data_IF_647565123306
#
_entry.id   IF_647565123306
#
_cell.length_a   1.000
_cell.length_b   1.000
_cell.length_c   1.000
_cell.angle_alpha   90.00
_cell.angle_beta   90.00
_cell.angle_gamma   90.00
#
_symmetry.space_group_name_H-M   'P 1'
#
loop_
_entity.id
_entity.type
_entity.pdbx_description
1 polymer ?
2 non-polymer ?
3 water ?
#
# COMPACT_ATOMS: atom_id res chain seq x y z
CA UNK A 8 -37.44 15.22 22.71
C UNK A 8 -37.08 14.71 24.10
N UNK A 9 -37.75 13.64 24.53
CA UNK A 9 -37.48 13.03 25.83
C UNK A 9 -36.33 12.02 25.66
N UNK A 10 -35.20 12.32 26.28
CA UNK A 10 -34.01 11.50 26.17
C UNK A 10 -33.57 10.98 27.53
N UNK A 11 -32.96 9.81 27.60
CA UNK A 11 -32.50 9.28 28.89
C UNK A 11 -31.35 10.10 29.45
N UNK A 12 -31.07 9.88 30.74
CA UNK A 12 -30.02 10.62 31.40
C UNK A 12 -28.65 10.11 30.98
N UNK A 13 -27.63 10.98 30.98
CA UNK A 13 -26.29 10.53 30.60
C UNK A 13 -25.64 9.58 31.60
N UNK A 14 -26.26 9.37 32.77
CA UNK A 14 -25.71 8.43 33.74
C UNK A 14 -25.91 6.98 33.31
N UNK A 15 -26.86 6.71 32.42
CA UNK A 15 -27.11 5.37 31.92
C UNK A 15 -26.91 5.24 30.42
N UNK A 16 -26.76 6.35 29.70
CA UNK A 16 -26.56 6.33 28.25
C UNK A 16 -25.58 7.44 27.92
N UNK A 17 -24.31 7.07 27.68
CA UNK A 17 -23.26 8.07 27.52
C UNK A 17 -23.36 8.85 26.22
N UNK A 18 -24.11 8.35 25.23
CA UNK A 18 -24.21 9.00 23.93
C UNK A 18 -25.23 10.14 23.90
N UNK A 19 -25.67 10.62 25.06
CA UNK A 19 -26.65 11.69 25.15
C UNK A 19 -26.11 12.94 25.84
N UNK A 20 -24.84 12.92 26.26
CA UNK A 20 -24.25 14.08 26.92
C UNK A 20 -24.32 15.29 26.00
N UNK A 21 -24.56 16.47 26.59
CA UNK A 21 -24.65 17.69 25.82
C UNK A 21 -23.34 17.99 25.11
N UNK A 22 -23.45 18.52 23.89
CA UNK A 22 -22.27 18.82 23.09
C UNK A 22 -21.56 20.06 23.61
N UNK A 23 -20.24 19.98 23.69
CA UNK A 23 -19.41 21.10 24.12
C UNK A 23 -17.99 20.87 23.62
N UNK A 24 -17.14 21.87 23.82
CA UNK A 24 -15.74 21.74 23.44
C UNK A 24 -14.98 20.74 24.30
N UNK A 25 -15.59 20.22 25.35
CA UNK A 25 -14.96 19.22 26.20
C UNK A 25 -15.10 17.80 25.65
N UNK A 26 -15.80 17.62 24.53
CA UNK A 26 -16.08 16.27 24.03
C UNK A 26 -16.23 16.23 22.51
N UNK A 27 -16.41 17.37 21.88
CA UNK A 27 -16.59 17.40 20.42
C UNK A 27 -16.17 18.78 19.91
N UNK A 28 -15.51 18.78 18.76
CA UNK A 28 -15.07 20.02 18.11
C UNK A 28 -15.36 19.90 16.62
N UNK A 29 -16.00 20.93 16.06
CA UNK A 29 -16.32 20.94 14.63
C UNK A 29 -15.25 21.69 13.85
N UNK A 39 -24.18 19.63 6.15
CA UNK A 39 -23.72 18.69 7.17
C UNK A 39 -22.42 19.20 7.79
N UNK A 40 -22.41 19.35 9.11
CA UNK A 40 -21.21 19.85 9.79
C UNK A 40 -20.09 18.83 9.73
N UNK A 41 -18.94 19.26 9.22
CA UNK A 41 -17.76 18.41 9.13
C UNK A 41 -17.16 18.26 10.52
N UNK A 42 -17.07 17.02 11.00
CA UNK A 42 -16.56 16.75 12.35
C UNK A 42 -15.04 16.88 12.34
N UNK A 43 -14.51 17.75 13.18
CA UNK A 43 -13.06 17.91 13.29
C UNK A 43 -12.45 16.94 14.29
N UNK A 44 -13.13 16.69 15.41
CA UNK A 44 -12.62 15.76 16.40
C UNK A 44 -13.56 15.68 17.58
N UNK A 45 -13.09 14.99 18.62
CA UNK A 45 -13.86 14.82 19.82
C UNK A 45 -13.68 13.46 20.46
N UNK A 46 -14.35 13.23 21.59
CA UNK A 46 -14.23 11.95 22.28
C UNK A 46 -14.80 10.82 21.44
N UNK A 47 -14.33 9.60 21.73
CA UNK A 47 -14.79 8.44 20.96
C UNK A 47 -16.28 8.21 21.16
N UNK A 48 -16.82 8.64 22.30
CA UNK A 48 -18.26 8.53 22.52
C UNK A 48 -19.02 9.49 21.62
N UNK A 49 -18.48 10.69 21.42
CA UNK A 49 -19.13 11.65 20.53
C UNK A 49 -18.95 11.27 19.07
N UNK A 50 -17.85 10.58 18.74
CA UNK A 50 -17.65 10.15 17.36
C UNK A 50 -18.62 9.04 16.97
N UNK A 51 -18.97 8.16 17.91
CA UNK A 51 -19.95 7.12 17.62
C UNK A 51 -21.34 7.73 17.48
N UNK A 52 -21.64 8.80 18.23
CA UNK A 52 -22.94 9.44 18.13
C UNK A 52 -23.12 10.10 16.77
N UNK A 53 -22.10 10.84 16.32
CA UNK A 53 -22.15 11.44 14.98
C UNK A 53 -22.09 10.39 13.88
N UNK A 54 -21.51 9.22 14.16
CA UNK A 54 -21.48 8.16 13.16
C UNK A 54 -22.86 7.56 12.95
N UNK A 55 -23.65 7.45 14.01
CA UNK A 55 -25.00 6.91 13.96
C UNK A 55 -25.96 7.95 14.53
N UNK A 56 -26.10 9.07 13.83
CA UNK A 56 -26.90 10.19 14.31
C UNK A 56 -28.34 10.05 13.85
N UNK A 57 -29.27 10.43 14.72
CA UNK A 57 -30.70 10.29 14.43
C UNK A 57 -31.24 11.43 13.57
N UNK A 58 -30.60 12.60 13.60
CA UNK A 58 -31.11 13.72 12.82
C UNK A 58 -30.93 13.50 11.31
N UNK A 59 -29.77 12.98 10.91
CA UNK A 59 -29.48 12.80 9.49
C UNK A 59 -28.49 11.65 9.34
N UNK A 60 -28.23 11.29 8.08
CA UNK A 60 -27.24 10.30 7.73
C UNK A 60 -26.04 10.98 7.09
N UNK A 61 -24.84 10.55 7.46
CA UNK A 61 -23.59 11.13 6.99
C UNK A 61 -22.78 10.05 6.29
N UNK A 62 -23.06 9.79 5.01
CA UNK A 62 -22.33 8.72 4.30
C UNK A 62 -20.84 8.98 4.18
N UNK A 63 -20.42 10.23 4.02
CA UNK A 63 -19.00 10.52 3.91
C UNK A 63 -18.29 10.30 5.23
N UNK A 64 -18.96 10.61 6.36
CA UNK A 64 -18.33 10.39 7.66
C UNK A 64 -18.24 8.90 7.99
N UNK A 65 -19.14 8.09 7.44
CA UNK A 65 -19.06 6.65 7.68
C UNK A 65 -17.87 6.05 6.94
N UNK A 66 -17.65 6.47 5.69
CA UNK A 66 -16.55 5.92 4.91
C UNK A 66 -15.20 6.32 5.49
N UNK A 67 -15.08 7.56 5.97
CA UNK A 67 -13.81 8.01 6.53
C UNK A 67 -13.55 7.38 7.90
N UNK A 68 -14.60 7.21 8.70
CA UNK A 68 -14.44 6.62 10.03
C UNK A 68 -13.98 5.18 9.93
N UNK A 69 -14.73 4.35 9.20
CA UNK A 69 -14.38 2.94 9.08
C UNK A 69 -13.02 2.73 8.42
N UNK A 70 -12.51 3.74 7.71
CA UNK A 70 -11.21 3.60 7.07
C UNK A 70 -10.07 3.94 8.02
N UNK A 71 -10.30 4.83 8.99
CA UNK A 71 -9.24 5.35 9.84
C UNK A 71 -9.48 5.12 11.32
N UNK A 72 -10.49 4.34 11.70
CA UNK A 72 -10.80 4.19 13.12
C UNK A 72 -9.78 3.32 13.84
N UNK A 73 -9.01 2.50 13.12
CA UNK A 73 -8.06 1.60 13.76
C UNK A 73 -6.89 2.34 14.38
N UNK A 74 -6.65 3.59 13.98
CA UNK A 74 -5.58 4.38 14.57
C UNK A 74 -5.94 4.92 15.95
N UNK A 75 -7.22 4.95 16.30
CA UNK A 75 -7.65 5.46 17.60
C UNK A 75 -8.70 4.59 18.28
N UNK A 76 -9.09 3.47 17.68
CA UNK A 76 -10.10 2.60 18.27
C UNK A 76 -9.90 1.18 17.77
N UNK A 77 -9.78 0.24 18.69
CA UNK A 77 -9.60 -1.15 18.31
C UNK A 77 -10.90 -1.72 17.75
N UNK A 78 -10.82 -2.68 16.83
CA UNK A 78 -12.04 -3.24 16.24
C UNK A 78 -13.00 -3.84 17.25
N UNK A 79 -12.47 -4.51 18.28
CA UNK A 79 -13.33 -5.01 19.35
C UNK A 79 -13.99 -3.87 20.11
N UNK A 80 -13.31 -2.73 20.25
CA UNK A 80 -13.90 -1.59 20.93
C UNK A 80 -15.02 -0.96 20.10
N UNK A 81 -14.86 -0.95 18.77
CA UNK A 81 -15.88 -0.37 17.91
C UNK A 81 -17.18 -1.16 17.98
N UNK A 82 -17.10 -2.48 17.96
CA UNK A 82 -18.31 -3.29 18.03
C UNK A 82 -18.98 -3.16 19.39
N UNK A 83 -18.19 -3.02 20.46
CA UNK A 83 -18.76 -2.84 21.79
C UNK A 83 -19.49 -1.51 21.90
N UNK A 84 -18.95 -0.46 21.27
CA UNK A 84 -19.60 0.85 21.30
C UNK A 84 -20.88 0.84 20.47
N UNK A 85 -20.89 0.13 19.34
CA UNK A 85 -22.10 0.05 18.53
C UNK A 85 -23.18 -0.76 19.23
N UNK A 86 -22.79 -1.81 19.95
CA UNK A 86 -23.76 -2.54 20.77
C UNK A 86 -24.25 -1.66 21.91
N UNK A 87 -23.35 -0.86 22.50
CA UNK A 87 -23.77 0.07 23.54
C UNK A 87 -24.67 1.16 22.96
N UNK A 88 -24.39 1.61 21.74
CA UNK A 88 -25.25 2.59 21.09
C UNK A 88 -26.62 2.00 20.74
N UNK A 89 -26.66 0.69 20.46
CA UNK A 89 -27.92 0.05 20.10
C UNK A 89 -28.85 -0.06 21.30
N UNK A 90 -28.32 -0.56 22.43
CA UNK A 90 -29.12 -0.72 23.64
C UNK A 90 -29.44 0.63 24.25
N UNK A 91 -30.54 1.24 23.83
CA UNK A 91 -30.96 2.55 24.29
C UNK A 91 -32.01 2.38 25.38
N UNK A 92 -31.85 3.00 26.53
CA UNK A 92 -32.87 2.90 27.58
C UNK A 92 -33.94 3.97 27.46
N UNK A 93 -35.16 3.60 27.86
CA UNK A 93 -36.26 4.54 27.82
C UNK A 93 -36.14 5.56 28.95
N UNK A 94 -36.49 6.82 28.71
CA UNK A 94 -36.40 7.83 29.77
C UNK A 94 -37.41 7.59 30.87
N UNK A 95 -37.28 8.36 31.94
CA UNK A 95 -38.20 8.28 33.06
C UNK A 95 -39.42 9.17 32.85
N UNK A 115 -43.63 8.07 25.49
CA UNK A 115 -42.63 7.66 24.51
C UNK A 115 -43.23 7.64 23.10
N UNK A 116 -43.37 6.43 22.54
CA UNK A 116 -43.91 6.23 21.20
C UNK A 116 -43.09 6.99 20.15
N UNK A 117 -43.15 8.32 20.19
CA UNK A 117 -42.32 9.12 19.29
C UNK A 117 -40.83 8.92 19.58
N UNK A 118 -40.48 8.70 20.84
CA UNK A 118 -39.09 8.42 21.18
C UNK A 118 -38.62 7.12 20.54
N UNK A 119 -39.47 6.11 20.52
CA UNK A 119 -39.16 4.85 19.85
C UNK A 119 -39.29 4.96 18.33
N UNK A 120 -39.72 6.10 17.81
CA UNK A 120 -39.85 6.31 16.37
C UNK A 120 -38.97 7.42 15.84
N UNK A 121 -38.62 8.42 16.65
CA UNK A 121 -37.78 9.53 16.22
C UNK A 121 -36.38 9.46 16.80
N UNK A 122 -36.08 8.50 17.67
CA UNK A 122 -34.74 8.36 18.21
C UNK A 122 -34.27 6.90 18.19
N UNK A 123 -35.03 6.01 18.85
CA UNK A 123 -34.65 4.61 18.88
C UNK A 123 -34.71 4.00 17.49
N UNK A 124 -35.77 4.30 16.74
CA UNK A 124 -35.89 3.76 15.39
C UNK A 124 -34.81 4.27 14.45
N UNK A 125 -34.54 5.58 14.35
CA UNK A 125 -33.50 6.01 13.40
C UNK A 125 -32.10 5.60 13.81
N UNK A 126 -31.76 5.67 15.09
CA UNK A 126 -30.40 5.36 15.54
C UNK A 126 -30.08 3.90 15.25
N UNK A 127 -30.98 2.99 15.61
CA UNK A 127 -30.75 1.57 15.37
C UNK A 127 -30.63 1.27 13.87
N UNK A 128 -31.31 2.06 13.03
CA UNK A 128 -31.16 1.90 11.59
C UNK A 128 -29.81 2.43 11.11
N UNK A 129 -29.29 3.48 11.77
CA UNK A 129 -27.97 3.97 11.42
C UNK A 129 -26.89 2.97 11.77
N UNK A 130 -27.03 2.29 12.91
CA UNK A 130 -26.03 1.32 13.34
C UNK A 130 -25.97 0.15 12.37
N UNK A 131 -27.14 -0.35 11.96
CA UNK A 131 -27.17 -1.46 11.01
C UNK A 131 -26.58 -1.07 9.67
N UNK A 132 -26.75 0.19 9.26
CA UNK A 132 -26.12 0.67 8.03
C UNK A 132 -24.60 0.72 8.18
N UNK A 133 -24.12 1.07 9.38
CA UNK A 133 -22.68 1.03 9.65
C UNK A 133 -22.19 -0.42 9.63
N UNK A 134 -23.00 -1.35 10.13
CA UNK A 134 -22.66 -2.77 10.04
C UNK A 134 -22.58 -3.23 8.59
N UNK A 135 -23.36 -2.62 7.69
CA UNK A 135 -23.32 -3.00 6.29
C UNK A 135 -22.01 -2.57 5.65
N UNK A 136 -21.65 -1.29 5.77
CA UNK A 136 -20.41 -0.79 5.19
C UNK A 136 -19.18 -1.41 5.83
N UNK A 137 -19.29 -1.89 7.07
CA UNK A 137 -18.15 -2.51 7.73
C UNK A 137 -17.86 -3.88 7.13
N UNK A 138 -18.89 -4.73 7.02
CA UNK A 138 -18.69 -6.07 6.49
C UNK A 138 -18.51 -6.07 4.97
N UNK A 139 -18.89 -4.99 4.29
CA UNK A 139 -18.77 -4.91 2.84
C UNK A 139 -17.40 -4.41 2.40
N UNK A 140 -16.99 -3.25 2.91
CA UNK A 140 -15.76 -2.61 2.47
C UNK A 140 -14.55 -3.04 3.29
N UNK A 141 -14.72 -3.33 4.57
CA UNK A 141 -13.62 -3.62 5.48
C UNK A 141 -13.83 -4.96 6.17
N UNK A 142 -14.08 -6.00 5.38
CA UNK A 142 -14.31 -7.33 5.95
C UNK A 142 -13.04 -7.95 6.52
N UNK A 143 -11.87 -7.39 6.21
CA UNK A 143 -10.62 -7.96 6.72
C UNK A 143 -10.52 -7.89 8.23
N UNK A 144 -11.27 -7.00 8.87
CA UNK A 144 -11.29 -6.96 10.33
C UNK A 144 -11.80 -8.28 10.91
N UNK A 145 -12.75 -8.91 10.23
CA UNK A 145 -13.30 -10.18 10.69
C UNK A 145 -12.47 -11.38 10.25
N UNK A 146 -11.66 -11.23 9.19
CA UNK A 146 -10.75 -12.30 8.80
C UNK A 146 -9.54 -12.37 9.71
N UNK A 147 -8.98 -11.21 10.07
CA UNK A 147 -7.86 -11.17 11.00
C UNK A 147 -8.29 -11.50 12.42
N UNK A 148 -9.58 -11.34 12.74
CA UNK A 148 -10.09 -11.62 14.08
C UNK A 148 -11.41 -12.37 13.90
N UNK A 149 -11.37 -13.71 14.04
CA UNK A 149 -12.58 -14.51 13.91
C UNK A 149 -13.54 -14.29 15.07
N UNK A 150 -13.03 -13.88 16.23
CA UNK A 150 -13.91 -13.61 17.37
C UNK A 150 -14.74 -12.35 17.16
N UNK A 151 -14.20 -11.37 16.43
CA UNK A 151 -14.97 -10.17 16.11
C UNK A 151 -16.19 -10.50 15.26
N UNK A 152 -16.06 -11.48 14.36
CA UNK A 152 -17.20 -11.89 13.55
C UNK A 152 -18.20 -12.71 14.35
N UNK A 153 -17.70 -13.54 15.27
CA UNK A 153 -18.59 -14.36 16.10
C UNK A 153 -19.48 -13.49 16.96
N UNK A 154 -18.94 -12.39 17.50
CA UNK A 154 -19.76 -11.47 18.29
C UNK A 154 -20.83 -10.81 17.43
N UNK A 155 -20.47 -10.39 16.22
CA UNK A 155 -21.44 -9.72 15.35
C UNK A 155 -22.53 -10.67 14.88
N UNK A 156 -22.15 -11.92 14.56
CA UNK A 156 -23.13 -12.88 14.07
C UNK A 156 -24.15 -13.24 15.15
N UNK A 157 -23.75 -13.19 16.42
CA UNK A 157 -24.70 -13.48 17.50
C UNK A 157 -25.57 -12.28 17.81
N UNK A 158 -24.98 -11.08 17.79
CA UNK A 158 -25.77 -9.88 18.07
C UNK A 158 -26.75 -9.59 16.94
N UNK A 159 -26.35 -9.85 15.69
CA UNK A 159 -27.25 -9.66 14.56
C UNK A 159 -28.42 -10.64 14.64
N UNK A 160 -28.14 -11.90 14.99
CA UNK A 160 -29.20 -12.89 15.09
C UNK A 160 -30.13 -12.63 16.28
N UNK A 161 -29.62 -11.95 17.31
CA UNK A 161 -30.44 -11.68 18.48
C UNK A 161 -31.43 -10.54 18.27
N UNK A 162 -31.23 -9.72 17.24
CA UNK A 162 -32.14 -8.62 16.95
C UNK A 162 -33.34 -9.20 16.19
N UNK A 163 -34.50 -9.24 16.85
CA UNK A 163 -35.72 -9.75 16.26
C UNK A 163 -36.77 -8.66 16.08
N UNK A 164 -36.33 -7.43 15.80
CA UNK A 164 -37.25 -6.34 15.60
C UNK A 164 -38.01 -6.47 14.29
N UNK A 165 -39.01 -5.59 14.13
CA UNK A 165 -39.85 -5.62 12.94
C UNK A 165 -39.15 -5.00 11.73
N UNK A 166 -38.82 -3.71 11.82
CA UNK A 166 -38.20 -3.03 10.68
C UNK A 166 -36.73 -3.44 10.53
N UNK A 167 -36.08 -3.87 11.61
CA UNK A 167 -34.68 -4.27 11.55
C UNK A 167 -34.48 -5.63 10.91
N UNK A 168 -35.56 -6.33 10.53
CA UNK A 168 -35.41 -7.65 9.93
C UNK A 168 -34.78 -7.57 8.55
N UNK A 169 -35.16 -6.54 7.77
CA UNK A 169 -34.62 -6.41 6.41
C UNK A 169 -33.12 -6.11 6.44
N UNK A 170 -32.69 -5.23 7.35
CA UNK A 170 -31.27 -4.90 7.43
C UNK A 170 -30.46 -6.06 7.97
N UNK A 171 -31.01 -6.82 8.92
CA UNK A 171 -30.31 -7.97 9.48
C UNK A 171 -30.06 -9.01 8.39
N UNK A 172 -31.07 -9.30 7.58
CA UNK A 172 -30.89 -10.24 6.48
C UNK A 172 -29.92 -9.72 5.43
N UNK A 173 -29.84 -8.39 5.27
CA UNK A 173 -28.91 -7.82 4.32
C UNK A 173 -27.47 -8.00 4.79
N UNK A 174 -27.22 -7.81 6.09
CA UNK A 174 -25.88 -8.00 6.63
C UNK A 174 -25.48 -9.47 6.54
N UNK A 175 -26.42 -10.38 6.82
CA UNK A 175 -26.13 -11.80 6.75
C UNK A 175 -25.78 -12.23 5.33
N UNK A 176 -26.44 -11.63 4.34
CA UNK A 176 -26.13 -11.96 2.95
C UNK A 176 -24.71 -11.53 2.59
N UNK A 177 -24.27 -10.37 3.09
CA UNK A 177 -22.92 -9.90 2.79
C UNK A 177 -21.89 -10.79 3.47
N UNK A 178 -22.17 -11.23 4.70
CA UNK A 178 -21.24 -12.11 5.39
C UNK A 178 -21.15 -13.45 4.68
N UNK A 179 -22.27 -13.94 4.12
CA UNK A 179 -22.23 -15.19 3.37
C UNK A 179 -21.42 -15.05 2.09
N UNK A 180 -21.48 -13.89 1.44
CA UNK A 180 -20.72 -13.69 0.21
C UNK A 180 -19.22 -13.67 0.49
N UNK A 181 -18.80 -13.00 1.57
CA UNK A 181 -17.38 -12.93 1.90
C UNK A 181 -16.84 -14.28 2.33
N UNK A 182 -17.68 -15.15 2.90
CA UNK A 182 -17.21 -16.46 3.34
C UNK A 182 -17.01 -17.42 2.18
N UNK A 183 -17.73 -17.24 1.09
CA UNK A 183 -17.62 -18.14 -0.06
C UNK A 183 -16.42 -17.84 -0.95
N UNK A 184 -15.76 -16.69 -0.75
CA UNK A 184 -14.60 -16.36 -1.58
C UNK A 184 -13.42 -17.28 -1.29
N UNK A 185 -13.29 -17.74 -0.04
CA UNK A 185 -12.19 -18.63 0.32
C UNK A 185 -12.52 -20.08 -0.02
N UNK A 193 -7.90 -17.40 -16.09
CA UNK A 193 -7.05 -16.32 -16.56
C UNK A 193 -7.65 -15.72 -17.82
N UNK A 194 -8.64 -14.86 -17.66
CA UNK A 194 -9.35 -14.27 -18.79
C UNK A 194 -8.58 -13.07 -19.34
N UNK A 195 -8.54 -12.98 -20.67
CA UNK A 195 -7.90 -11.86 -21.36
C UNK A 195 -8.86 -11.29 -22.38
N UNK A 196 -9.12 -9.99 -22.29
CA UNK A 196 -9.95 -9.33 -23.28
C UNK A 196 -9.19 -9.14 -24.59
N UNK A 197 -8.07 -8.42 -24.53
CA UNK A 197 -7.21 -8.19 -25.67
C UNK A 197 -6.11 -9.26 -25.72
N UNK A 198 -5.57 -9.53 -26.91
CA UNK A 198 -4.51 -10.54 -27.03
C UNK A 198 -3.27 -10.11 -26.27
N UNK A 199 -2.78 -10.95 -25.35
CA UNK A 199 -1.54 -10.62 -24.64
C UNK A 199 -0.34 -10.75 -25.55
N UNK A 200 0.74 -10.02 -25.28
CA UNK A 200 1.94 -10.16 -26.09
C UNK A 200 2.66 -11.46 -25.78
N UNK A 201 3.48 -11.96 -26.71
CA UNK A 201 4.23 -13.19 -26.43
C UNK A 201 5.33 -12.95 -25.41
N UNK A 202 5.67 -14.02 -24.69
CA UNK A 202 6.69 -13.94 -23.65
C UNK A 202 8.06 -14.03 -24.31
N UNK A 203 8.87 -12.99 -24.12
CA UNK A 203 10.20 -12.93 -24.72
C UNK A 203 11.21 -13.67 -23.84
N UNK A 204 12.07 -14.46 -24.48
CA UNK A 204 13.11 -15.21 -23.79
C UNK A 204 14.47 -14.87 -24.40
N UNK A 205 15.52 -15.02 -23.58
CA UNK A 205 16.87 -14.68 -24.00
C UNK A 205 17.72 -15.93 -23.89
N UNK A 206 18.60 -16.03 -22.90
CA UNK A 206 19.48 -17.18 -22.76
C UNK A 206 18.82 -18.29 -21.95
N UNK A 207 18.18 -17.93 -20.84
CA UNK A 207 17.50 -18.90 -20.00
C UNK A 207 16.26 -19.43 -20.71
N UNK A 208 16.24 -20.73 -20.96
CA UNK A 208 15.07 -21.37 -21.56
C UNK A 208 14.03 -21.68 -20.49
N UNK A 209 12.75 -21.71 -20.86
CA UNK A 209 11.69 -21.94 -19.86
C UNK A 209 11.80 -23.32 -19.22
N UNK A 210 11.29 -23.42 -18.00
CA UNK A 210 11.32 -24.66 -17.25
C UNK A 210 12.57 -24.90 -16.44
N UNK A 211 13.56 -24.02 -16.54
CA UNK A 211 14.83 -24.15 -15.83
C UNK A 211 15.05 -22.89 -14.99
N UNK A 212 14.53 -22.91 -13.76
CA UNK A 212 14.66 -21.76 -12.87
C UNK A 212 16.07 -21.59 -12.33
N UNK A 213 16.93 -22.60 -12.50
CA UNK A 213 18.28 -22.53 -11.94
C UNK A 213 19.12 -21.47 -12.63
N UNK A 214 19.03 -21.39 -13.96
CA UNK A 214 19.84 -20.47 -14.75
C UNK A 214 19.18 -19.10 -14.93
N UNK A 215 18.31 -18.70 -14.01
CA UNK A 215 17.64 -17.41 -14.08
C UNK A 215 18.51 -16.35 -13.42
N UNK A 216 18.88 -15.32 -14.18
CA UNK A 216 19.67 -14.23 -13.66
C UNK A 216 19.26 -12.95 -14.38
N UNK A 217 19.81 -11.82 -13.93
CA UNK A 217 19.46 -10.53 -14.53
C UNK A 217 19.86 -10.48 -16.00
N UNK A 218 21.02 -11.04 -16.34
CA UNK A 218 21.52 -11.00 -17.71
C UNK A 218 21.05 -12.18 -18.55
N UNK A 219 20.69 -13.29 -17.93
CA UNK A 219 20.26 -14.47 -18.68
C UNK A 219 18.81 -14.34 -19.14
N UNK A 220 17.95 -13.76 -18.30
CA UNK A 220 16.56 -13.56 -18.69
C UNK A 220 16.45 -12.41 -19.71
N UNK A 221 15.30 -12.31 -20.34
CA UNK A 221 15.08 -11.28 -21.33
C UNK A 221 14.65 -9.99 -20.66
N UNK A 222 15.29 -8.86 -20.95
CA UNK A 222 14.94 -7.61 -20.26
C UNK A 222 13.51 -7.15 -20.51
N UNK A 223 12.91 -7.54 -21.63
CA UNK A 223 11.51 -7.21 -21.88
C UNK A 223 10.62 -7.92 -20.87
N UNK A 224 10.81 -9.24 -20.72
CA UNK A 224 9.99 -10.02 -19.81
C UNK A 224 10.33 -9.76 -18.35
N UNK A 225 11.55 -9.33 -18.05
CA UNK A 225 11.87 -8.96 -16.67
C UNK A 225 11.03 -7.79 -16.23
N UNK A 226 10.92 -6.76 -17.08
CA UNK A 226 10.10 -5.60 -16.73
C UNK A 226 8.62 -5.93 -16.78
N UNK A 227 8.22 -6.90 -17.59
CA UNK A 227 6.82 -7.30 -17.65
C UNK A 227 6.40 -8.04 -16.40
N UNK A 228 7.19 -9.04 -15.98
CA UNK A 228 6.84 -9.83 -14.80
C UNK A 228 6.98 -9.00 -13.53
N UNK A 229 7.96 -8.10 -13.48
CA UNK A 229 8.09 -7.22 -12.33
C UNK A 229 6.93 -6.24 -12.26
N UNK A 230 6.40 -5.81 -13.41
CA UNK A 230 5.23 -4.94 -13.40
C UNK A 230 3.98 -5.69 -12.95
N UNK A 231 3.83 -6.95 -13.41
CA UNK A 231 2.69 -7.75 -12.97
C UNK A 231 2.75 -8.03 -11.48
N UNK A 232 3.94 -8.28 -10.95
CA UNK A 232 4.08 -8.51 -9.52
C UNK A 232 3.83 -7.24 -8.72
N UNK A 233 4.44 -6.13 -9.13
CA UNK A 233 4.24 -4.87 -8.43
C UNK A 233 2.79 -4.39 -8.54
N UNK A 234 2.12 -4.69 -9.65
CA UNK A 234 0.72 -4.32 -9.80
C UNK A 234 -0.15 -5.09 -8.80
N UNK A 235 0.04 -6.41 -8.73
CA UNK A 235 -0.75 -7.22 -7.81
C UNK A 235 -0.48 -6.83 -6.36
N UNK A 236 0.79 -6.51 -6.03
CA UNK A 236 1.10 -6.04 -4.69
C UNK A 236 0.50 -4.66 -4.44
N UNK A 237 0.39 -3.84 -5.48
CA UNK A 237 -0.18 -2.50 -5.32
C UNK A 237 -1.69 -2.54 -5.12
N UNK A 238 -2.37 -3.51 -5.73
CA UNK A 238 -3.82 -3.56 -5.66
C UNK A 238 -4.31 -4.16 -4.35
N UNK A 239 -3.50 -5.01 -3.71
CA UNK A 239 -3.89 -5.65 -2.47
C UNK A 239 -3.70 -4.76 -1.23
N UNK A 240 -3.07 -3.60 -1.39
CA UNK A 240 -2.84 -2.69 -0.26
C UNK A 240 -4.14 -1.98 0.06
N UNK A 241 -4.63 -2.16 1.30
CA UNK A 241 -5.84 -1.50 1.78
C UNK A 241 -5.51 -0.18 2.47
N UNK A 242 -6.39 0.79 2.37
CA UNK A 242 -6.12 2.10 3.01
C UNK A 242 -5.98 2.03 4.52
N UNK A 243 -6.53 1.01 5.16
CA UNK A 243 -6.38 0.88 6.61
C UNK A 243 -4.96 0.49 7.01
N UNK A 244 -4.17 -0.06 6.08
CA UNK A 244 -2.79 -0.42 6.35
C UNK A 244 -1.86 0.78 6.36
N UNK A 245 -2.35 1.96 5.98
CA UNK A 245 -1.53 3.16 5.85
C UNK A 245 -1.95 4.26 6.81
N UNK A 246 -2.74 3.93 7.84
CA UNK A 246 -3.25 4.90 8.79
C UNK A 246 -2.64 4.61 10.16
N UNK A 247 -2.07 5.63 10.78
CA UNK A 247 -1.49 5.48 12.10
C UNK A 247 -0.11 4.88 12.13
N UNK A 248 0.56 4.76 10.98
CA UNK A 248 1.88 4.13 10.90
C UNK A 248 1.85 2.74 11.49
N UNK A 249 0.79 1.98 11.16
CA UNK A 249 0.57 0.68 11.77
C UNK A 249 1.62 -0.35 11.37
N UNK A 250 2.38 -0.09 10.29
CA UNK A 250 3.47 -0.99 9.94
C UNK A 250 4.71 -0.76 10.81
N UNK A 251 4.71 0.28 11.64
CA UNK A 251 5.78 0.53 12.59
C UNK A 251 5.41 0.16 14.01
N UNK A 252 4.22 -0.41 14.21
CA UNK A 252 3.77 -0.81 15.54
C UNK A 252 4.15 -2.27 15.80
N UNK A 253 3.56 -2.87 16.83
CA UNK A 253 3.88 -4.25 17.17
C UNK A 253 3.17 -5.23 16.24
N UNK A 254 1.85 -5.12 16.14
CA UNK A 254 1.05 -6.02 15.30
C UNK A 254 1.04 -5.55 13.85
N UNK A 255 2.23 -5.46 13.27
CA UNK A 255 2.36 -5.05 11.87
C UNK A 255 2.06 -6.20 10.92
N UNK A 256 2.37 -7.44 11.31
CA UNK A 256 2.14 -8.58 10.46
C UNK A 256 0.67 -8.95 10.34
N UNK A 257 -0.20 -8.32 11.14
CA UNK A 257 -1.64 -8.57 11.10
C UNK A 257 -2.39 -7.38 10.52
N UNK A 258 -2.05 -6.17 10.96
CA UNK A 258 -2.79 -4.99 10.53
C UNK A 258 -2.42 -4.57 9.11
N UNK A 259 -1.15 -4.69 8.74
CA UNK A 259 -0.66 -4.30 7.41
C UNK A 259 0.14 -5.44 6.80
N UNK A 260 -0.52 -6.49 6.32
CA UNK A 260 0.21 -7.60 5.70
C UNK A 260 0.64 -7.30 4.27
N UNK A 261 -0.25 -6.62 3.52
CA UNK A 261 0.05 -6.33 2.12
C UNK A 261 0.99 -5.14 2.00
N UNK A 262 0.87 -4.15 2.89
CA UNK A 262 1.76 -3.00 2.85
C UNK A 262 3.20 -3.43 3.10
N UNK A 263 3.41 -4.39 4.00
CA UNK A 263 4.76 -4.87 4.26
C UNK A 263 5.34 -5.62 3.06
N UNK A 264 4.51 -6.42 2.38
CA UNK A 264 5.00 -7.12 1.20
C UNK A 264 5.35 -6.16 0.07
N UNK A 265 4.64 -5.04 -0.03
CA UNK A 265 4.97 -4.04 -1.05
C UNK A 265 6.28 -3.34 -0.71
N UNK A 266 6.53 -3.10 0.57
CA UNK A 266 7.78 -2.46 0.97
C UNK A 266 8.94 -3.44 0.91
N UNK A 267 8.73 -4.68 1.38
CA UNK A 267 9.80 -5.67 1.35
C UNK A 267 10.18 -6.06 -0.07
N UNK A 268 9.25 -5.94 -1.02
CA UNK A 268 9.60 -6.16 -2.42
C UNK A 268 10.39 -4.99 -2.98
N UNK A 269 9.98 -3.76 -2.65
CA UNK A 269 10.73 -2.59 -3.09
C UNK A 269 12.14 -2.58 -2.50
N UNK A 270 12.26 -2.98 -1.22
CA UNK A 270 13.57 -3.01 -0.58
C UNK A 270 14.47 -4.07 -1.21
N UNK A 271 13.93 -5.27 -1.44
CA UNK A 271 14.75 -6.35 -1.97
C UNK A 271 15.14 -6.11 -3.42
N UNK A 272 14.20 -5.61 -4.23
CA UNK A 272 14.51 -5.39 -5.64
C UNK A 272 15.51 -4.24 -5.81
N UNK A 273 15.45 -3.23 -4.95
CA UNK A 273 16.43 -2.15 -5.02
C UNK A 273 17.82 -2.63 -4.63
N UNK A 274 17.91 -3.45 -3.60
CA UNK A 274 19.21 -3.98 -3.19
C UNK A 274 19.70 -5.06 -4.15
N UNK A 275 18.79 -5.79 -4.80
CA UNK A 275 19.19 -6.78 -5.78
C UNK A 275 19.81 -6.13 -7.01
N UNK A 276 19.23 -5.01 -7.46
CA UNK A 276 19.82 -4.25 -8.55
C UNK A 276 21.21 -3.75 -8.17
N UNK A 277 21.36 -3.24 -6.94
CA UNK A 277 22.68 -2.82 -6.47
C UNK A 277 23.63 -4.00 -6.36
N UNK A 278 23.11 -5.16 -5.94
CA UNK A 278 23.95 -6.35 -5.82
C UNK A 278 24.48 -6.81 -7.17
N UNK A 279 23.63 -6.76 -8.20
CA UNK A 279 24.08 -7.13 -9.54
C UNK A 279 25.08 -6.14 -10.11
N UNK A 280 25.09 -4.90 -9.61
CA UNK A 280 26.02 -3.90 -10.14
C UNK A 280 27.36 -3.99 -9.43
N UNK A 281 27.35 -4.07 -8.11
CA UNK A 281 28.59 -3.99 -7.35
C UNK A 281 29.35 -5.32 -7.38
N UNK A 282 28.66 -6.44 -7.56
CA UNK A 282 29.32 -7.74 -7.60
C UNK A 282 29.93 -8.04 -8.97
N UNK A 283 29.61 -7.26 -9.99
CA UNK A 283 30.22 -7.41 -11.32
C UNK A 283 31.62 -6.82 -11.26
N UNK A 284 32.58 -7.63 -10.82
CA UNK A 284 33.95 -7.15 -10.66
C UNK A 284 34.59 -6.78 -12.00
N UNK A 285 34.24 -7.52 -13.06
CA UNK A 285 34.76 -7.19 -14.39
C UNK A 285 34.17 -5.88 -14.87
N UNK A 286 35.03 -4.95 -15.31
CA UNK A 286 34.55 -3.64 -15.74
C UNK A 286 33.65 -3.75 -16.96
N UNK A 287 34.04 -4.57 -17.94
CA UNK A 287 33.22 -4.73 -19.14
C UNK A 287 31.88 -5.38 -18.79
N UNK A 288 31.85 -6.28 -17.81
CA UNK A 288 30.60 -6.90 -17.41
C UNK A 288 29.74 -5.94 -16.61
N UNK A 289 30.36 -5.07 -15.80
CA UNK A 289 29.59 -4.14 -14.98
C UNK A 289 28.88 -3.09 -15.82
N UNK A 290 29.48 -2.70 -16.95
CA UNK A 290 28.82 -1.73 -17.83
C UNK A 290 27.61 -2.36 -18.51
N UNK A 291 27.75 -3.63 -18.94
CA UNK A 291 26.64 -4.30 -19.61
C UNK A 291 25.49 -4.56 -18.64
N UNK A 292 25.81 -4.88 -17.38
CA UNK A 292 24.77 -5.09 -16.38
C UNK A 292 24.00 -3.79 -16.13
N UNK A 293 24.73 -2.69 -15.92
CA UNK A 293 24.08 -1.40 -15.71
C UNK A 293 23.28 -0.99 -16.93
N UNK A 294 23.80 -1.28 -18.13
CA UNK A 294 23.04 -0.99 -19.35
C UNK A 294 21.80 -1.85 -19.45
N UNK A 295 21.90 -3.12 -19.04
CA UNK A 295 20.73 -4.00 -19.05
C UNK A 295 19.66 -3.52 -18.09
N UNK A 296 20.08 -2.89 -16.98
CA UNK A 296 19.10 -2.35 -16.03
C UNK A 296 18.41 -1.12 -16.61
N UNK A 297 19.15 -0.30 -17.38
CA UNK A 297 18.55 0.85 -18.03
C UNK A 297 17.53 0.40 -19.07
N UNK A 298 17.80 -0.70 -19.77
CA UNK A 298 16.83 -1.24 -20.70
C UNK A 298 15.57 -1.71 -19.98
N UNK A 299 15.71 -2.21 -18.75
CA UNK A 299 14.54 -2.52 -17.94
C UNK A 299 13.83 -1.24 -17.52
N UNK A 300 14.59 -0.18 -17.24
CA UNK A 300 14.00 1.10 -16.92
C UNK A 300 13.20 1.65 -18.09
N UNK A 301 13.68 1.43 -19.32
CA UNK A 301 12.97 1.93 -20.49
C UNK A 301 11.67 1.19 -20.71
N UNK A 302 11.66 -0.13 -20.50
CA UNK A 302 10.42 -0.88 -20.62
C UNK A 302 9.47 -0.53 -19.47
N UNK A 303 10.01 -0.26 -18.28
CA UNK A 303 9.18 0.22 -17.19
C UNK A 303 8.47 1.52 -17.56
N UNK A 304 9.20 2.44 -18.22
CA UNK A 304 8.58 3.69 -18.66
C UNK A 304 7.47 3.44 -19.68
N UNK A 305 7.69 2.48 -20.59
CA UNK A 305 6.68 2.20 -21.61
C UNK A 305 5.45 1.53 -21.00
N UNK A 306 5.62 0.82 -19.90
CA UNK A 306 4.50 0.18 -19.20
C UNK A 306 3.91 1.06 -18.11
N UNK A 307 4.40 2.29 -17.95
CA UNK A 307 3.92 3.22 -16.93
C UNK A 307 4.06 2.64 -15.53
N UNK A 308 5.12 1.88 -15.31
CA UNK A 308 5.44 1.33 -13.99
C UNK A 308 6.45 2.24 -13.29
N UNK A 309 5.94 3.40 -12.86
CA UNK A 309 6.80 4.38 -12.20
C UNK A 309 7.38 3.84 -10.91
N UNK A 310 6.69 2.90 -10.27
CA UNK A 310 7.26 2.24 -9.10
C UNK A 310 8.55 1.51 -9.46
N UNK A 311 8.51 0.70 -10.53
CA UNK A 311 9.72 0.07 -11.01
C UNK A 311 10.70 1.05 -11.61
N UNK A 312 10.21 2.17 -12.13
CA UNK A 312 11.10 3.21 -12.66
C UNK A 312 11.93 3.82 -11.53
N UNK A 313 11.26 4.29 -10.49
CA UNK A 313 11.96 4.96 -9.39
C UNK A 313 12.63 3.98 -8.43
N UNK A 314 12.35 2.68 -8.55
CA UNK A 314 13.14 1.70 -7.81
C UNK A 314 14.53 1.56 -8.39
N UNK A 315 14.65 1.59 -9.72
CA UNK A 315 15.95 1.59 -10.37
C UNK A 315 16.70 2.88 -10.06
N UNK A 316 15.98 4.00 -10.02
CA UNK A 316 16.59 5.28 -9.68
C UNK A 316 17.11 5.26 -8.24
N UNK A 317 16.38 4.57 -7.35
CA UNK A 317 16.85 4.43 -5.97
C UNK A 317 18.12 3.59 -5.89
N UNK A 318 18.34 2.69 -6.85
CA UNK A 318 19.55 1.87 -6.85
C UNK A 318 20.75 2.65 -7.36
N UNK A 319 20.57 3.39 -8.47
CA UNK A 319 21.69 4.13 -9.05
C UNK A 319 22.06 5.35 -8.21
N UNK A 320 21.18 5.77 -7.30
CA UNK A 320 21.47 6.88 -6.39
C UNK A 320 21.89 6.42 -5.01
N UNK A 321 22.08 5.11 -4.82
CA UNK A 321 22.53 4.61 -3.52
C UNK A 321 23.99 4.99 -3.29
N UNK A 322 24.41 4.84 -2.03
CA UNK A 322 25.76 5.25 -1.66
C UNK A 322 26.82 4.39 -2.34
N UNK A 323 26.50 3.14 -2.64
CA UNK A 323 27.49 2.23 -3.23
C UNK A 323 27.51 2.26 -4.75
N UNK A 324 26.46 2.75 -5.40
CA UNK A 324 26.37 2.70 -6.85
C UNK A 324 26.62 4.09 -7.43
N UNK A 325 26.18 5.12 -6.72
CA UNK A 325 26.33 6.49 -7.24
C UNK A 325 27.78 6.89 -7.37
N UNK A 326 28.67 6.29 -6.58
CA UNK A 326 30.09 6.62 -6.61
C UNK A 326 30.85 5.89 -7.73
N UNK A 327 30.16 5.10 -8.55
CA UNK A 327 30.81 4.38 -9.64
C UNK A 327 30.83 5.24 -10.90
N UNK A 328 31.60 6.34 -10.82
CA UNK A 328 31.63 7.31 -11.90
C UNK A 328 32.20 6.71 -13.18
N UNK A 329 33.15 5.78 -13.06
CA UNK A 329 33.73 5.18 -14.26
C UNK A 329 32.76 4.21 -14.94
N UNK A 330 31.87 3.58 -14.17
CA UNK A 330 30.91 2.66 -14.77
C UNK A 330 29.82 3.44 -15.51
N UNK A 331 29.30 4.51 -14.91
CA UNK A 331 28.32 5.34 -15.57
C UNK A 331 28.91 6.12 -16.75
N UNK A 332 30.22 6.33 -16.77
CA UNK A 332 30.85 7.08 -17.84
C UNK A 332 31.00 6.25 -19.11
N UNK A 333 31.16 4.94 -18.98
CA UNK A 333 31.32 4.05 -20.12
C UNK A 333 29.99 3.70 -20.79
N UNK A 334 28.91 4.38 -20.43
CA UNK A 334 27.61 4.11 -21.01
C UNK A 334 27.45 4.82 -22.35
N UNK A 335 26.49 4.34 -23.13
CA UNK A 335 26.16 4.99 -24.39
C UNK A 335 25.51 6.35 -24.13
N UNK A 336 25.59 7.23 -25.12
CA UNK A 336 25.05 8.58 -24.97
C UNK A 336 23.54 8.55 -24.82
N UNK A 337 22.87 7.55 -25.39
CA UNK A 337 21.42 7.45 -25.25
C UNK A 337 21.02 6.77 -23.94
N UNK A 338 21.82 5.82 -23.46
CA UNK A 338 21.50 5.17 -22.20
C UNK A 338 21.59 6.13 -21.02
N UNK A 339 22.62 6.98 -21.01
CA UNK A 339 22.79 7.91 -19.89
C UNK A 339 21.72 9.01 -19.92
N UNK A 340 21.23 9.37 -21.10
CA UNK A 340 20.17 10.37 -21.18
C UNK A 340 18.85 9.81 -20.66
N UNK A 341 18.58 8.54 -20.92
CA UNK A 341 17.37 7.90 -20.40
C UNK A 341 17.41 7.87 -18.87
N UNK A 342 18.57 7.56 -18.31
CA UNK A 342 18.71 7.53 -16.86
C UNK A 342 18.59 8.94 -16.27
N UNK A 343 19.18 9.93 -16.93
CA UNK A 343 19.11 11.31 -16.43
C UNK A 343 17.67 11.82 -16.40
N UNK A 344 16.85 11.41 -17.37
CA UNK A 344 15.45 11.82 -17.37
C UNK A 344 14.69 11.14 -16.23
N UNK A 345 15.02 9.88 -15.94
CA UNK A 345 14.33 9.16 -14.88
C UNK A 345 14.71 9.69 -13.49
N UNK A 346 15.96 10.14 -13.33
CA UNK A 346 16.37 10.70 -12.05
C UNK A 346 15.70 12.04 -11.80
N UNK A 347 15.54 12.85 -12.86
CA UNK A 347 14.88 14.15 -12.72
C UNK A 347 13.42 14.01 -12.33
N UNK A 348 12.82 12.83 -12.54
CA UNK A 348 11.43 12.62 -12.11
C UNK A 348 11.31 12.71 -10.60
N UNK A 349 12.32 12.23 -9.87
CA UNK A 349 12.31 12.27 -8.41
C UNK A 349 12.87 13.57 -7.85
N UNK A 350 13.53 14.38 -8.67
CA UNK A 350 14.11 15.62 -8.18
C UNK A 350 13.01 16.65 -7.90
N UNK A 351 13.34 17.58 -7.00
CA UNK A 351 12.43 18.65 -6.60
C UNK A 351 11.11 18.09 -6.07
N UNK A 352 11.24 17.14 -5.13
CA UNK A 352 10.08 16.52 -4.47
C UNK A 352 9.14 15.88 -5.49
N UNK A 353 9.73 15.15 -6.44
CA UNK A 353 8.98 14.39 -7.45
C UNK A 353 8.08 15.30 -8.27
N UNK A 354 8.57 16.50 -8.59
CA UNK A 354 7.78 17.46 -9.35
C UNK A 354 7.49 16.95 -10.75
N UNK A 355 8.52 16.48 -11.45
CA UNK A 355 8.31 15.94 -12.79
C UNK A 355 7.55 14.63 -12.77
N UNK A 356 7.64 13.88 -11.67
CA UNK A 356 6.92 12.62 -11.57
C UNK A 356 5.41 12.84 -11.41
N UNK A 357 5.03 13.79 -10.56
CA UNK A 357 3.61 14.05 -10.34
C UNK A 357 2.94 14.57 -11.61
N UNK A 358 3.68 15.30 -12.45
CA UNK A 358 3.13 15.72 -13.73
C UNK A 358 3.04 14.53 -14.68
N UNK A 359 3.99 13.61 -14.61
CA UNK A 359 3.98 12.45 -15.51
C UNK A 359 2.91 11.44 -15.12
N UNK A 360 2.63 11.29 -13.83
CA UNK A 360 1.63 10.33 -13.40
C UNK A 360 0.22 10.74 -13.83
N UNK A 361 -0.03 12.04 -13.98
CA UNK A 361 -1.36 12.52 -14.36
C UNK A 361 -1.58 12.43 -15.87
N UNK A 362 -0.55 12.73 -16.66
CA UNK A 362 -0.71 12.85 -18.10
C UNK A 362 -0.71 11.51 -18.83
N UNK A 363 -0.83 10.39 -18.12
CA UNK A 363 -0.83 9.08 -18.78
C UNK A 363 -2.21 8.45 -18.66
N UNK A 364 -2.32 7.19 -19.10
CA UNK A 364 -3.54 6.41 -18.99
C UNK A 364 -3.22 5.03 -18.47
N UNK A 365 -4.10 4.45 -17.67
CA UNK A 365 -3.89 3.09 -17.16
C UNK A 365 -3.80 2.08 -18.30
N UNK A 366 -3.25 0.88 -18.06
CA UNK A 366 -2.72 0.37 -16.77
C UNK A 366 -1.38 0.97 -16.37
N UNK A 367 -1.25 1.30 -15.09
CA UNK A 367 -0.02 1.88 -14.57
C UNK A 367 0.17 1.44 -13.13
N UNK A 368 1.42 1.47 -12.68
CA UNK A 368 1.78 1.20 -11.30
C UNK A 368 2.54 2.41 -10.76
N UNK A 369 1.84 3.32 -10.07
CA UNK A 369 2.50 4.53 -9.58
C UNK A 369 3.53 4.22 -8.50
N UNK A 370 4.46 5.17 -8.32
CA UNK A 370 5.49 5.03 -7.31
C UNK A 370 4.86 5.05 -5.92
N UNK A 371 4.99 3.94 -5.19
CA UNK A 371 4.36 3.81 -3.89
C UNK A 371 5.13 4.51 -2.78
N UNK A 372 6.36 4.96 -3.03
CA UNK A 372 7.13 5.62 -2.00
C UNK A 372 6.71 7.05 -1.74
N UNK A 373 6.18 7.73 -2.76
CA UNK A 373 5.72 9.10 -2.56
C UNK A 373 4.49 9.14 -1.68
N UNK A 374 3.71 8.06 -1.66
CA UNK A 374 2.54 8.01 -0.79
C UNK A 374 2.94 7.84 0.68
N UNK A 375 3.96 7.01 0.94
CA UNK A 375 4.42 6.82 2.31
C UNK A 375 5.04 8.08 2.89
N UNK A 376 5.70 8.89 2.05
CA UNK A 376 6.35 10.09 2.55
C UNK A 376 5.34 11.13 3.00
N UNK A 377 4.27 11.34 2.21
CA UNK A 377 3.26 12.32 2.58
C UNK A 377 2.46 11.86 3.79
N UNK A 378 2.35 10.55 4.01
CA UNK A 378 1.63 10.05 5.18
C UNK A 378 2.44 10.30 6.45
N UNK A 379 3.75 10.04 6.39
CA UNK A 379 4.59 10.24 7.57
C UNK A 379 4.69 11.73 7.92
N UNK A 380 4.72 12.60 6.91
CA UNK A 380 4.76 14.03 7.20
C UNK A 380 3.46 14.51 7.85
N UNK A 381 2.37 13.79 7.62
CA UNK A 381 1.09 14.12 8.25
C UNK A 381 0.94 13.47 9.62
N UNK A 382 1.41 12.23 9.77
CA UNK A 382 1.33 11.55 11.06
C UNK A 382 2.17 12.24 12.12
N UNK A 383 3.24 12.91 11.70
CA UNK A 383 4.12 13.63 12.63
C UNK A 383 3.79 15.12 12.75
N UNK A 384 3.37 15.75 11.65
CA UNK A 384 3.00 17.15 11.68
C UNK A 384 1.69 17.43 12.39
N UNK A 385 0.87 16.41 12.63
CA UNK A 385 -0.39 16.55 13.33
C UNK A 385 -0.41 15.61 14.53
N UNK A 386 -0.91 16.11 15.66
CA UNK A 386 -0.99 15.30 16.86
C UNK A 386 -2.22 14.40 16.82
N UNK A 387 -2.10 13.22 17.44
CA UNK A 387 -3.19 12.26 17.49
C UNK A 387 -4.37 12.74 18.32
N UNK A 388 -4.21 13.77 19.14
CA UNK A 388 -5.26 14.22 20.05
C UNK A 388 -5.39 15.74 20.00
N UNK A 389 -6.60 16.21 20.27
CA UNK A 389 -6.90 17.63 20.38
C UNK A 389 -7.10 18.00 21.85
N UNK A 390 -6.88 19.27 22.15
CA UNK A 390 -7.06 19.77 23.51
C UNK A 390 -7.56 21.21 23.50
N UNK A 393 -10.25 21.60 26.86
CA UNK A 393 -9.70 21.43 28.19
C UNK A 393 -9.35 19.99 28.51
N UNK A 394 -9.77 19.08 27.63
CA UNK A 394 -9.54 17.64 27.80
C UNK A 394 -8.91 17.09 26.52
N UNK A 395 -8.50 15.83 26.59
CA UNK A 395 -7.90 15.15 25.44
C UNK A 395 -9.01 14.57 24.57
N UNK A 396 -9.11 15.07 23.34
CA UNK A 396 -10.10 14.60 22.37
C UNK A 396 -9.39 13.91 21.21
N UNK A 397 -10.08 12.94 20.60
CA UNK A 397 -9.51 12.23 19.45
C UNK A 397 -9.45 13.18 18.26
N UNK A 398 -8.24 13.47 17.80
CA UNK A 398 -8.05 14.35 16.65
C UNK A 398 -8.44 13.59 15.38
N UNK A 399 -9.68 13.80 14.92
CA UNK A 399 -10.18 13.08 13.75
C UNK A 399 -9.71 13.72 12.45
N UNK A 400 -9.45 15.03 12.45
CA UNK A 400 -9.00 15.70 11.23
C UNK A 400 -7.66 15.15 10.75
N UNK A 401 -6.79 14.76 11.69
CA UNK A 401 -5.53 14.12 11.31
C UNK A 401 -5.79 12.81 10.57
N UNK A 402 -6.76 12.03 11.04
CA UNK A 402 -7.11 10.78 10.36
C UNK A 402 -7.69 11.05 8.98
N UNK A 403 -8.43 12.15 8.82
CA UNK A 403 -8.99 12.48 7.52
C UNK A 403 -7.88 12.83 6.53
N UNK A 404 -6.85 13.56 6.98
CA UNK A 404 -5.74 13.92 6.09
C UNK A 404 -5.02 12.68 5.59
N UNK A 405 -4.79 11.71 6.47
CA UNK A 405 -4.19 10.45 6.05
C UNK A 405 -5.13 9.68 5.14
N UNK A 406 -6.44 9.88 5.30
CA UNK A 406 -7.40 9.22 4.42
C UNK A 406 -7.40 9.83 3.02
N UNK A 407 -7.14 11.14 2.92
CA UNK A 407 -7.09 11.78 1.61
C UNK A 407 -5.90 11.30 0.80
N UNK A 408 -4.79 10.97 1.46
CA UNK A 408 -3.63 10.44 0.76
C UNK A 408 -3.92 9.03 0.24
N UNK A 409 -4.60 8.22 1.05
CA UNK A 409 -4.99 6.88 0.60
C UNK A 409 -6.09 6.92 -0.46
N UNK A 410 -6.86 8.00 -0.52
CA UNK A 410 -7.86 8.12 -1.56
C UNK A 410 -7.27 8.26 -2.95
N UNK A 411 -6.08 8.86 -3.05
CA UNK A 411 -5.39 8.94 -4.33
C UNK A 411 -4.87 7.59 -4.78
N UNK A 412 -4.72 6.63 -3.85
CA UNK A 412 -4.28 5.29 -4.20
C UNK A 412 -5.43 4.44 -4.72
N UNK A 413 -6.68 4.85 -4.48
CA UNK A 413 -7.82 4.06 -4.91
C UNK A 413 -8.00 4.06 -6.42
N UNK A 414 -7.58 5.13 -7.09
CA UNK A 414 -7.88 5.31 -8.51
C UNK A 414 -6.91 4.61 -9.45
N UNK A 415 -5.85 4.00 -8.93
CA UNK A 415 -4.86 3.33 -9.77
C UNK A 415 -4.77 1.84 -9.49
N UNK A 416 -5.82 1.25 -8.93
CA UNK A 416 -5.82 -0.16 -8.57
C UNK A 416 -6.63 -1.04 -9.51
N UNK A 417 -7.83 -0.62 -9.90
CA UNK A 417 -8.71 -1.47 -10.70
C UNK A 417 -8.49 -1.18 -12.18
N UNK A 418 -7.36 -1.67 -12.68
CA UNK A 418 -7.01 -1.62 -14.09
C UNK A 418 -5.89 -2.61 -14.39
N UNK A 419 -6.22 -3.86 -14.67
CA UNK A 419 -5.18 -4.87 -14.86
C UNK A 419 -4.41 -4.66 -16.16
N UNK A 420 -3.17 -5.14 -16.16
CA UNK A 420 -2.35 -5.13 -17.36
C UNK A 420 -2.77 -6.25 -18.30
N UNK A 421 -2.56 -6.02 -19.59
CA UNK A 421 -2.81 -7.04 -20.62
C UNK A 421 -1.57 -7.87 -20.89
N UNK A 422 -0.86 -8.28 -19.84
CA UNK A 422 0.37 -9.06 -19.95
C UNK A 422 0.16 -10.44 -19.34
N UNK A 423 0.66 -11.46 -20.03
CA UNK A 423 0.53 -12.84 -19.55
C UNK A 423 1.55 -13.12 -18.46
N UNK A 424 1.14 -13.86 -17.45
CA UNK A 424 1.99 -14.18 -16.32
C UNK A 424 2.91 -15.34 -16.67
N UNK A 425 4.09 -15.35 -16.06
CA UNK A 425 5.05 -16.43 -16.25
C UNK A 425 5.34 -17.06 -14.89
N UNK A 426 4.87 -18.29 -14.63
CA UNK A 426 4.99 -18.85 -13.27
C UNK A 426 6.43 -19.02 -12.80
N UNK A 427 7.32 -19.52 -13.65
CA UNK A 427 8.70 -19.72 -13.23
C UNK A 427 9.39 -18.39 -12.94
N UNK A 428 9.15 -17.38 -13.77
CA UNK A 428 9.70 -16.06 -13.52
C UNK A 428 8.97 -15.31 -12.42
N UNK A 429 7.75 -15.73 -12.08
CA UNK A 429 7.01 -15.07 -11.02
C UNK A 429 7.60 -15.40 -9.65
N UNK A 430 7.88 -16.68 -9.40
CA UNK A 430 8.49 -17.07 -8.13
C UNK A 430 9.94 -16.65 -8.03
N UNK A 431 10.59 -16.35 -9.16
CA UNK A 431 11.98 -15.89 -9.12
C UNK A 431 12.08 -14.52 -8.46
N UNK A 432 11.18 -13.60 -8.80
CA UNK A 432 11.17 -12.28 -8.18
C UNK A 432 10.42 -12.27 -6.85
N UNK A 433 9.54 -13.25 -6.62
CA UNK A 433 8.89 -13.36 -5.31
C UNK A 433 9.83 -13.89 -4.25
N UNK A 434 10.90 -14.58 -4.64
CA UNK A 434 11.85 -15.17 -3.70
C UNK A 434 13.21 -14.49 -3.76
N UNK A 435 13.27 -13.24 -4.22
CA UNK A 435 14.53 -12.51 -4.24
C UNK A 435 14.94 -12.13 -2.83
N UNK A 436 16.10 -12.59 -2.40
CA UNK A 436 16.63 -12.31 -1.06
C UNK A 436 18.12 -12.06 -1.18
N UNK A 437 18.51 -10.85 -1.60
CA UNK A 437 19.95 -10.57 -1.76
C UNK A 437 20.70 -10.44 -0.45
N UNK A 438 20.02 -10.12 0.65
CA UNK A 438 20.69 -9.95 1.93
C UNK A 438 21.10 -11.29 2.55
N UNK A 439 20.50 -12.39 2.11
CA UNK A 439 20.82 -13.69 2.67
C UNK A 439 20.37 -13.82 4.11
N UNK A 440 21.32 -13.84 5.04
CA UNK A 440 21.02 -13.89 6.45
C UNK A 440 21.47 -12.64 7.21
N UNK A 441 22.18 -11.73 6.55
CA UNK A 441 22.63 -10.51 7.18
C UNK A 441 21.56 -9.43 7.11
N UNK A 442 21.65 -8.47 8.01
CA UNK A 442 20.68 -7.38 8.06
C UNK A 442 20.94 -6.40 6.91
N UNK A 443 20.04 -5.43 6.77
CA UNK A 443 20.19 -4.43 5.73
C UNK A 443 21.41 -3.53 5.98
N UNK A 444 21.67 -3.21 7.25
CA UNK A 444 22.85 -2.41 7.57
C UNK A 444 24.13 -3.17 7.28
N UNK A 445 24.14 -4.49 7.54
CA UNK A 445 25.32 -5.29 7.25
C UNK A 445 25.50 -5.50 5.76
N UNK A 446 24.40 -5.58 5.00
CA UNK A 446 24.50 -5.78 3.56
C UNK A 446 24.89 -4.50 2.84
N UNK A 447 24.33 -3.35 3.26
CA UNK A 447 24.71 -2.08 2.66
C UNK A 447 26.17 -1.74 2.93
N UNK A 448 26.69 -2.11 4.11
CA UNK A 448 28.12 -1.95 4.37
C UNK A 448 28.93 -2.86 3.45
N UNK A 449 28.41 -4.06 3.15
CA UNK A 449 29.08 -4.93 2.20
C UNK A 449 29.06 -4.34 0.80
N UNK A 450 27.95 -3.69 0.42
CA UNK A 450 27.88 -3.05 -0.89
C UNK A 450 28.83 -1.87 -0.98
N UNK A 451 29.01 -1.13 0.10
CA UNK A 451 29.90 0.03 0.08
C UNK A 451 31.35 -0.41 0.09
N UNK A 452 31.70 -1.43 0.89
CA UNK A 452 33.07 -1.93 0.90
C UNK A 452 33.42 -2.63 -0.41
N UNK A 453 32.46 -3.31 -1.02
CA UNK A 453 32.70 -3.91 -2.33
C UNK A 453 32.82 -2.84 -3.42
N UNK A 454 32.12 -1.71 -3.26
CA UNK A 454 32.22 -0.62 -4.22
C UNK A 454 33.61 0.00 -4.18
N UNK A 455 34.21 0.11 -2.99
CA UNK A 455 35.56 0.62 -2.85
C UNK A 455 36.61 -0.31 -3.45
N UNK A 456 36.23 -1.56 -3.75
CA UNK A 456 37.14 -2.51 -4.38
C UNK A 456 37.13 -2.41 -5.90
N UNK A 457 35.93 -2.32 -6.50
CA UNK A 457 35.82 -2.29 -7.95
C UNK A 457 36.29 -0.95 -8.50
N UNK A 458 35.94 0.15 -7.83
CA UNK A 458 36.37 1.49 -8.22
C UNK A 458 36.85 2.20 -6.97
N UNK A 459 38.12 2.05 -6.62
CA UNK A 459 38.63 2.67 -5.39
C UNK A 459 38.65 4.18 -5.48
N UNK A 460 38.69 4.81 -4.30
CA UNK A 460 38.66 6.27 -4.17
C UNK A 460 40.08 6.81 -4.38
N UNK A 461 40.46 6.93 -5.65
CA UNK A 461 41.75 7.48 -6.03
C UNK A 461 41.66 7.94 -7.47
N UNK A 462 42.58 8.82 -7.91
CA UNK A 462 42.60 9.23 -9.32
C UNK A 462 43.10 8.14 -10.26
N UNK A 463 43.49 6.97 -9.76
CA UNK A 463 44.02 5.92 -10.61
C UNK A 463 42.89 5.17 -11.30
N UNK A 464 43.26 4.41 -12.33
CA UNK A 464 42.29 3.63 -13.08
C UNK A 464 41.84 2.42 -12.25
N UNK A 465 40.60 1.96 -12.45
CA UNK A 465 40.13 0.78 -11.73
C UNK A 465 40.81 -0.48 -12.23
N UNK A 466 41.22 -1.37 -11.34
CA UNK A 466 41.89 -2.60 -11.77
C UNK A 466 40.93 -3.55 -12.47
N UNK A 467 41.51 -4.43 -13.28
CA UNK A 467 40.75 -5.40 -14.06
C UNK A 467 40.70 -6.73 -13.31
N UNK A 468 39.50 -7.27 -13.15
CA UNK A 468 39.27 -8.54 -12.49
C UNK A 468 38.72 -9.55 -13.49
N UNK A 469 39.01 -10.84 -13.31
CA UNK A 469 38.48 -11.85 -14.23
C UNK A 469 36.97 -12.00 -14.05
N UNK A 470 36.28 -12.19 -15.17
CA UNK A 470 34.83 -12.34 -15.16
C UNK A 470 34.44 -13.72 -14.66
N UNK A 471 33.48 -13.76 -13.74
CA UNK A 471 33.03 -15.01 -13.15
C UNK A 471 31.84 -15.61 -13.89
N UNK A 472 31.29 -14.91 -14.89
CA UNK A 472 30.17 -15.41 -15.66
C UNK A 472 30.66 -16.09 -16.94
N UNK A 473 29.75 -16.84 -17.56
CA UNK A 473 30.05 -17.58 -18.78
C UNK A 473 29.12 -17.26 -19.94
N UNK A 474 27.98 -16.62 -19.69
CA UNK A 474 27.04 -16.29 -20.75
C UNK A 474 27.54 -15.09 -21.55
N UNK A 475 26.75 -14.71 -22.56
CA UNK A 475 27.10 -13.59 -23.43
C UNK A 475 26.54 -12.29 -22.88
N UNK A 476 27.36 -11.24 -22.92
CA UNK A 476 26.96 -9.91 -22.45
C UNK A 476 26.15 -9.14 -23.48
N UNK A 477 25.80 -9.75 -24.60
CA UNK A 477 25.03 -9.07 -25.64
C UNK A 477 23.56 -9.01 -25.24
N UNK A 478 22.98 -7.82 -25.37
CA UNK A 478 21.56 -7.66 -25.00
C UNK A 478 20.67 -7.88 -26.20
N UNK A 479 19.55 -8.59 -26.03
CA UNK A 479 18.65 -8.83 -27.16
C UNK A 479 17.91 -7.58 -27.61
N UNK A 480 17.79 -6.57 -26.76
CA UNK A 480 17.16 -5.32 -27.14
C UNK A 480 15.82 -5.14 -26.45
N UNK A 481 15.17 -4.03 -26.81
CA UNK A 481 13.87 -3.69 -26.26
C UNK A 481 12.74 -3.89 -27.27
N UNK A 482 13.02 -3.83 -28.56
CA UNK A 482 11.99 -4.11 -29.55
C UNK A 482 11.52 -5.55 -29.42
N UNK A 483 10.20 -5.79 -29.32
CA UNK A 483 9.70 -7.16 -29.20
C UNK A 483 10.02 -7.96 -30.45
N UNK A 484 10.81 -9.01 -30.28
CA UNK A 484 11.22 -9.86 -31.40
C UNK A 484 10.33 -11.10 -31.50
X LIG B 1 24.29 9.63 -13.66
X LIG B 1 29.10 9.77 -13.02
X LIG B 1 27.72 9.36 -12.53
X LIG B 1 27.59 8.70 -11.31
X LIG B 1 26.34 8.31 -10.85
X LIG B 1 25.21 8.64 -11.66
X LIG B 1 23.90 8.29 -11.25
X LIG B 1 22.81 8.60 -12.05
X LIG B 1 23.00 9.28 -13.26
X LIG B 1 25.41 9.30 -12.84
X LIG B 1 30.14 10.07 -13.40
X LIG B 1 26.65 9.65 -13.26
X LIG B 1 24.47 10.30 -14.88
#
# INVERSE_FOLDING_TARGET
>A
GAMAEQQLRLPSPEVYRFVVKDSEENIVFEDNLQSRSGIPIIKGGTVVKLIERLTYHMYADPNFVRTFLTTYRSFCKPQELLSLLIERFEIPEPEPTDADKLAIEKGEQPISADLKRFRKEYVQPVQLRILNVFRHWVEHHFYDFERDLYLLERLESFISSVRGKAMKKWVESIAKIIRRKKQAQANGVSHNITFESPPPPIEWHISKPGHIETFDLMTLHPIEIARQLTLLESDLYRKVQPSELVGSVWTKEDKEINSPNLLKMIRHTTNLTLWFEKCIVEAENFEERVAVLSRIIEILQVFQDLNNFNGVLEIVSAVNSVSVYRLDHTFEALQERKRKILDEAVELSQDHFKKYLVKLKSINPPCVPFFGIYLTNILKTEEGNNDFLTRHGKDLINFSKRRKVAEITGEIQQYQNQPYCLRIEPDMRRFFENLNPMGSASEKEFTDYLFNKSLEIEPRNPKQPPRFPRKSTFSLKSPGIRPN
>B hetero
1 WRN C10 C02 C03 C04 C05 C06 C07 C08 C09 C12 N01 N13 O11
#
